data_IF_798685312115
#
_entry.id   IF_798685312115
#
_cell.length_a   1.000
_cell.length_b   1.000
_cell.length_c   1.000
_cell.angle_alpha   90.00
_cell.angle_beta   90.00
_cell.angle_gamma   90.00
#
_symmetry.space_group_name_H-M   'P 1'
#
loop_
_entity.id
_entity.type
_entity.pdbx_description
1 polymer ?
#
# COMPACT_ATOMS: atom_id res chain seq x y z
N UNK A 1 4.00 10.59 23.22
CA UNK A 1 5.25 10.17 23.05
C UNK A 1 5.71 8.97 22.41
N UNK A 2 6.80 8.74 21.31
CA UNK A 2 7.01 7.39 21.38
C UNK A 2 8.42 7.50 21.66
N UNK A 3 8.89 6.30 22.24
CA UNK A 3 10.06 6.09 22.84
C UNK A 3 10.94 5.03 22.04
N UNK A 4 11.93 5.34 21.50
CA UNK A 4 12.79 4.11 20.29
C UNK A 4 12.88 3.23 21.04
N UNK A 5 12.82 2.75 22.17
CA UNK A 5 13.31 1.45 23.01
C UNK A 5 11.57 0.33 22.37
N UNK A 6 10.37 1.37 22.31
CA UNK A 6 9.37 0.45 22.07
C UNK A 6 8.60 0.55 20.45
N UNK A 7 9.46 0.74 19.75
CA UNK A 7 9.20 1.02 17.69
C UNK A 7 9.07 -0.60 17.72
N UNK A 8 8.01 -0.69 16.50
CA UNK A 8 7.66 -1.63 15.98
C UNK A 8 7.63 -1.40 14.52
N UNK A 9 7.47 -2.03 13.63
CA UNK A 9 7.26 -1.76 12.25
C UNK A 9 6.06 -1.24 11.80
N UNK A 10 5.73 -0.17 11.21
CA UNK A 10 4.76 0.55 11.05
C UNK A 10 4.41 2.15 12.12
N UNK A 11 5.45 1.66 13.02
CA UNK A 11 5.19 3.29 14.33
C UNK A 11 5.38 4.69 13.68
N UNK A 12 5.00 5.43 13.50
CA UNK A 12 4.79 7.21 12.76
C UNK A 12 5.51 7.54 13.92
N UNK A 13 6.76 8.38 13.27
CA UNK A 13 6.82 9.60 14.84
C UNK A 13 7.64 10.88 14.11
N UNK A 14 7.33 12.14 15.16
CA UNK A 14 8.51 13.19 14.31
C UNK A 14 9.49 13.24 14.22
N UNK A 15 10.50 13.15 13.49
CA UNK A 15 12.24 13.91 13.70
C UNK A 15 12.36 14.70 12.49
N UNK A 16 12.94 16.27 12.86
CA UNK A 16 13.47 16.88 12.48
C UNK A 16 12.34 17.76 11.16
N UNK A 17 11.14 18.11 11.59
CA UNK A 17 9.85 18.22 10.73
C UNK A 17 9.26 17.31 9.78
N UNK A 18 9.98 16.15 9.71
CA UNK A 18 9.41 15.09 9.19
C UNK A 18 8.74 14.14 9.70
N UNK A 19 7.69 13.07 9.02
CA UNK A 19 7.19 12.05 9.59
C UNK A 19 7.98 10.86 9.11
N UNK A 20 8.35 10.28 9.84
CA UNK A 20 9.17 8.82 10.10
C UNK A 20 8.40 7.62 9.97
N UNK A 21 8.70 6.51 9.28
CA UNK A 21 7.46 5.36 9.83
C UNK A 21 9.06 4.42 9.79
N UNK A 22 8.98 3.39 11.05
CA UNK A 22 10.03 2.31 11.26
C UNK A 22 9.45 1.66 10.21
N UNK A 23 9.95 1.08 9.17
CA UNK A 23 10.42 -0.47 8.23
C UNK A 23 10.64 -1.34 8.82
N UNK A 24 11.86 -1.50 9.32
CA UNK A 24 12.98 -2.19 10.35
C UNK A 24 13.41 -1.78 11.41
N UNK A 25 13.53 -2.76 12.92
CA UNK A 25 14.33 -2.38 13.82
C UNK A 25 14.72 -3.46 14.60
N UNK A 26 16.07 -2.98 15.06
CA UNK A 26 16.64 -4.35 16.20
C UNK A 26 17.16 -3.28 17.00
N UNK A 27 16.82 -4.56 17.98
CA UNK A 27 17.50 -3.87 19.73
C UNK A 27 18.70 -4.44 19.71
N UNK A 28 19.84 -3.93 19.84
CA UNK A 28 21.10 -4.43 20.25
C UNK A 28 21.47 -4.24 21.54
N UNK A 29 21.88 -5.10 22.43
CA UNK A 29 22.57 -5.01 24.05
C UNK A 29 23.91 -5.69 23.39
N UNK A 30 24.52 -4.52 23.56
CA UNK A 30 26.25 -5.48 23.29
C UNK A 30 26.73 -5.79 24.48
N UNK A 31 27.65 -6.88 24.70
CA UNK A 31 28.29 -7.28 25.98
C UNK A 31 29.04 -6.36 26.85
N UNK A 32 29.44 -5.07 26.05
CA UNK A 32 30.41 -4.47 26.59
C UNK A 32 29.86 -2.90 25.69
N UNK A 33 29.51 -1.94 26.81
CA UNK A 33 28.63 -0.35 26.29
C UNK A 33 27.52 -0.42 26.19
N UNK A 34 26.38 0.67 25.71
CA UNK A 34 25.29 1.12 26.10
C UNK A 34 24.63 0.36 25.31
N UNK A 35 23.55 0.07 25.26
CA UNK A 35 21.95 -0.90 24.59
C UNK A 35 21.94 0.34 23.69
N UNK A 36 21.46 -0.10 22.16
CA UNK A 36 20.88 0.86 21.13
C UNK A 36 19.98 -0.18 20.09
N UNK A 37 18.90 1.06 19.58
CA UNK A 37 18.08 0.68 18.60
C UNK A 37 18.59 0.85 17.25
N UNK A 38 18.79 -0.33 16.30
CA UNK A 38 19.20 0.16 14.77
C UNK A 38 18.06 0.25 14.03
N UNK A 39 17.82 1.14 13.39
CA UNK A 39 16.62 1.53 12.85
C UNK A 39 16.75 1.79 11.20
N UNK A 40 15.91 1.40 10.59
CA UNK A 40 16.00 1.88 8.87
C UNK A 40 14.62 2.39 8.57
N UNK A 41 14.38 3.72 8.40
CA UNK A 41 13.43 4.74 8.71
C UNK A 41 12.63 5.31 7.22
N UNK A 42 11.64 4.94 6.86
CA UNK A 42 11.18 5.71 5.68
C UNK A 42 10.36 7.23 5.90
N UNK A 43 11.08 8.08 5.31
CA UNK A 43 10.61 9.35 5.57
C UNK A 43 8.92 9.13 4.57
N UNK A 44 7.57 9.35 4.70
CA UNK A 44 6.28 9.15 4.63
C UNK A 44 6.09 9.92 3.53
N UNK A 45 6.63 11.32 3.43
CA UNK A 45 6.56 12.43 2.62
C UNK A 45 6.86 12.42 1.64
N UNK A 46 8.57 12.40 1.29
CA UNK A 46 9.67 12.26 0.55
C UNK A 46 10.23 11.01 -0.37
N UNK A 47 9.52 9.69 0.76
CA UNK A 47 10.19 8.31 0.14
C UNK A 47 11.57 7.69 0.46
N UNK A 48 12.19 8.98 1.13
CA UNK A 48 13.38 8.50 1.21
C UNK A 48 13.73 7.43 2.51
N UNK A 49 14.54 7.03 2.56
CA UNK A 49 14.59 5.66 3.29
C UNK A 49 16.33 6.17 3.98
N UNK A 50 16.32 6.30 4.74
CA UNK A 50 17.71 6.09 5.73
C UNK A 50 17.80 5.24 6.67
N UNK A 51 18.98 4.87 7.05
CA UNK A 51 19.21 4.18 8.46
C UNK A 51 19.83 5.25 9.45
N UNK A 52 19.69 5.01 10.82
CA UNK A 52 19.48 5.57 11.96
C UNK A 52 19.36 4.96 13.44
N UNK A 53 20.36 4.91 13.96
CA UNK A 53 20.45 4.57 15.21
C UNK A 53 20.55 5.31 16.96
N UNK A 54 19.39 5.17 17.77
CA UNK A 54 19.11 5.57 18.69
C UNK A 54 19.22 4.86 20.11
N UNK A 55 19.45 5.74 21.19
CA UNK A 55 19.38 5.33 22.53
C UNK A 55 17.34 4.98 22.70
N UNK A 56 17.72 3.67 23.37
CA UNK A 56 16.22 2.75 23.59
C UNK A 56 15.40 4.12 24.44
N UNK A 57 16.11 5.09 25.06
CA UNK A 57 15.63 6.47 25.85
C UNK A 57 15.12 7.55 24.82
N UNK A 58 15.46 7.68 23.75
CA UNK A 58 15.31 8.89 22.98
C UNK A 58 13.87 8.64 22.67
N UNK A 59 13.51 9.58 22.76
CA UNK A 59 11.94 10.05 22.71
C UNK A 59 11.26 11.22 22.06
N UNK A 60 10.57 10.38 21.08
CA UNK A 60 9.88 11.59 19.86
C UNK A 60 8.18 11.58 20.44
N UNK A 61 8.12 13.06 19.13
CA UNK A 61 6.32 13.13 19.40
C UNK A 61 5.52 12.18 18.24
N UNK A 62 4.08 11.91 18.63
CA UNK A 62 4.05 10.97 17.56
C UNK A 62 3.20 12.15 16.67
N UNK A 63 3.63 11.08 15.30
CA UNK A 63 3.19 11.29 13.79
C UNK A 63 1.08 11.16 14.03
N UNK A 64 0.37 12.11 14.02
CA UNK A 64 -1.06 12.25 13.81
C UNK A 64 -1.00 12.04 12.41
N UNK A 65 -1.15 10.63 11.83
CA UNK A 65 -1.90 10.95 10.30
C UNK A 65 -3.12 10.57 10.37
N UNK A 66 -3.68 11.37 9.42
CA UNK A 66 -4.88 11.37 8.81
C UNK A 66 -5.51 10.44 7.83
N UNK A 67 -6.16 9.66 8.02
CA UNK A 67 -6.47 8.76 7.09
C UNK A 67 -8.20 9.42 6.77
N UNK A 68 -8.65 9.46 5.40
CA UNK A 68 -9.95 9.60 5.16
C UNK A 68 -10.62 8.84 3.89
N UNK A 69 -11.42 8.60 4.20
CA UNK A 69 -12.40 7.58 3.13
C UNK A 69 -12.72 8.61 1.72
N UNK A 70 -12.16 8.09 0.64
CA UNK A 70 -12.76 9.25 -0.70
C UNK A 70 -12.95 8.10 -1.65
N UNK A 71 -13.93 8.45 -2.74
CA UNK A 71 -14.21 7.85 -3.70
C UNK A 71 -13.62 8.19 -5.24
N UNK A 72 -12.79 7.27 -5.34
CA UNK A 72 -11.95 7.39 -6.80
C UNK A 72 -12.89 7.89 -8.06
N UNK A 73 -12.66 8.58 -8.99
CA UNK A 73 -13.40 9.13 -9.89
C UNK A 73 -13.10 8.81 -10.94
N UNK A 74 -12.02 9.79 -11.67
CA UNK A 74 -11.17 9.20 -12.73
C UNK A 74 -9.46 9.73 -12.74
N UNK A 75 -9.30 9.37 -14.10
CA UNK A 75 -7.36 10.22 -14.02
C UNK A 75 -7.60 10.68 -15.36
N UNK A 76 -7.10 12.45 -15.28
CA UNK A 76 -6.44 12.37 -16.41
C UNK A 76 -5.09 12.36 -17.27
N UNK A 77 -4.53 11.57 -16.60
CA UNK A 77 -2.79 10.23 -16.97
C UNK A 77 -2.08 11.51 -16.09
N UNK A 78 -2.36 12.65 -15.80
CA UNK A 78 -1.32 13.31 -14.01
C UNK A 78 -1.98 13.24 -13.23
N UNK A 79 -3.49 13.83 -12.85
CA UNK A 79 -3.95 13.78 -11.91
C UNK A 79 -5.25 12.48 -11.74
N UNK A 80 -5.19 11.90 -10.59
CA UNK A 80 -6.04 11.37 -9.89
C UNK A 80 -7.29 12.05 -8.97
N UNK A 81 -8.25 11.63 -9.12
CA UNK A 81 -9.48 12.99 -8.95
C UNK A 81 -10.04 11.59 -7.76
N UNK A 82 -10.14 12.63 -6.74
CA UNK A 82 -10.99 11.18 -5.19
C UNK A 82 -12.27 12.46 -4.92
N UNK A 83 -13.14 12.39 -4.74
CA UNK A 83 -14.17 12.95 -3.84
C UNK A 83 -14.65 12.27 -2.60
N UNK A 84 -15.22 13.46 -1.67
CA UNK A 84 -15.17 13.27 -0.53
C UNK A 84 -16.58 13.16 -0.31
N UNK A 85 -17.56 12.06 -0.17
CA UNK A 85 -18.94 11.65 -0.08
C UNK A 85 -19.92 11.95 0.89
N UNK A 86 -18.97 12.86 1.36
CA UNK A 86 -20.07 13.78 2.48
C UNK A 86 -20.14 15.22 2.11
N UNK A 87 -18.83 15.47 1.63
CA UNK A 87 -18.92 17.10 1.02
C UNK A 87 -18.91 17.69 -0.41
N UNK A 88 -18.62 16.38 -0.98
CA UNK A 88 -18.86 16.36 -2.77
C UNK A 88 -17.79 17.18 -3.35
N UNK A 89 -16.34 17.35 -2.32
CA UNK A 89 -15.23 17.87 -2.93
C UNK A 89 -14.69 17.19 -3.33
N UNK A 90 -13.66 17.52 -4.65
CA UNK A 90 -12.94 16.60 -5.09
C UNK A 90 -11.54 17.17 -5.25
N UNK A 91 -11.08 16.14 -4.79
CA UNK A 91 -9.13 16.16 -4.03
C UNK A 91 -8.42 16.23 -5.93
N UNK A 92 -7.54 16.34 -6.43
CA UNK A 92 -6.71 15.93 -7.46
C UNK A 92 -5.34 15.55 -6.28
N UNK A 93 -4.34 13.90 -6.99
CA UNK A 93 -3.86 13.66 -5.80
C UNK A 93 -2.66 13.04 -7.31
N UNK A 94 -1.79 13.46 -7.40
CA UNK A 94 -0.35 13.20 -8.13
C UNK A 94 -0.44 11.67 -8.20
N UNK A 95 0.16 10.81 -9.03
CA UNK A 95 0.45 9.78 -9.31
C UNK A 95 1.75 9.04 -8.62
N UNK A 96 2.63 10.04 -8.33
CA UNK A 96 3.60 9.53 -7.39
C UNK A 96 3.22 8.86 -5.75
N UNK A 97 2.30 9.40 -5.43
CA UNK A 97 1.06 9.19 -3.91
C UNK A 97 0.55 8.28 -4.38
N UNK A 98 0.60 7.51 -5.63
CA UNK A 98 -0.22 6.19 -5.29
C UNK A 98 1.02 5.03 -5.72
N UNK A 99 0.71 3.85 -4.95
CA UNK A 99 1.65 2.62 -5.17
C UNK A 99 0.73 1.87 -5.94
N UNK A 100 1.94 0.84 -6.07
CA UNK A 100 1.61 -0.46 -7.40
C UNK A 100 0.35 -0.90 -7.11
N UNK A 101 0.16 -1.09 -5.83
CA UNK A 101 -1.48 -1.76 -5.87
C UNK A 101 -2.58 -0.91 -6.37
N UNK A 102 -2.38 0.65 -6.66
CA UNK A 102 -3.74 1.46 -7.41
C UNK A 102 -4.11 0.29 -8.68
N UNK A 103 -3.26 -0.31 -9.23
CA UNK A 103 -3.07 -0.82 -10.44
C UNK A 103 -4.74 -2.05 -10.42
N UNK A 104 -5.02 -2.01 -9.64
CA UNK A 104 -6.36 -2.76 -8.90
C UNK A 104 -7.52 -2.08 -8.83
N UNK A 105 -7.76 -0.59 -8.48
CA UNK A 105 -8.21 0.46 -8.12
C UNK A 105 -9.35 0.67 -9.74
N UNK A 106 -10.58 0.19 -9.70
CA UNK A 106 -11.26 0.90 -10.58
C UNK A 106 -12.13 2.45 -9.93
N UNK A 107 -12.97 2.81 -11.91
CA UNK A 107 -13.52 4.17 -10.88
C UNK A 107 -14.87 3.96 -10.17
N UNK A 108 -15.24 4.43 -9.23
CA UNK A 108 -16.52 4.07 -7.87
C UNK A 108 -15.70 3.58 -6.61
N UNK A 109 -14.44 2.97 -6.76
CA UNK A 109 -13.98 2.17 -6.00
C UNK A 109 -13.53 3.33 -4.81
N UNK A 110 -13.90 2.82 -3.60
CA UNK A 110 -13.42 3.73 -1.81
C UNK A 110 -12.24 3.46 -1.94
N UNK A 111 -11.05 4.64 -1.77
CA UNK A 111 -9.87 4.35 -1.38
C UNK A 111 -9.59 5.42 -0.21
N UNK A 112 -8.68 5.23 0.90
CA UNK A 112 -8.19 5.87 1.93
C UNK A 112 -7.29 6.47 1.59
N UNK A 113 -7.50 7.48 1.60
CA UNK A 113 -6.53 9.34 1.25
C UNK A 113 -6.06 9.21 2.72
N UNK A 114 -4.42 8.92 2.78
CA UNK A 114 -3.29 9.54 4.09
C UNK A 114 -2.84 10.56 3.98
N UNK A 115 -3.19 11.63 4.62
CA UNK A 115 -2.32 12.79 4.80
C UNK A 115 -2.11 12.92 6.08
N UNK A 116 -0.83 13.83 6.75
CA UNK A 116 -0.60 14.84 7.56
C UNK A 116 0.19 15.96 7.45
N UNK A 117 -0.82 16.95 8.40
CA UNK A 117 -1.21 18.07 8.11
C UNK A 117 -1.72 18.90 7.09
N UNK A 118 -2.46 18.44 6.37
CA UNK A 118 -3.00 18.25 5.27
C UNK A 118 -2.57 18.15 3.92
N UNK A 119 -1.13 17.79 3.71
CA UNK A 119 -0.51 17.12 2.98
C UNK A 119 -0.71 15.90 2.94
N UNK A 120 -1.43 15.08 1.41
CA UNK A 120 -1.53 13.49 0.80
C UNK A 120 -0.34 13.23 0.82
N UNK A 121 0.19 12.12 1.48
CA UNK A 121 1.21 11.61 0.93
C UNK A 121 1.15 9.99 0.88
N UNK A 122 0.00 9.31 0.35
CA UNK A 122 0.04 8.47 -0.04
C UNK A 122 -1.69 7.91 0.24
N UNK A 123 -1.85 7.01 -1.11
CA UNK A 123 -3.52 6.33 -1.18
C UNK A 123 -3.78 4.79 -0.83
N UNK A 124 -4.76 4.67 0.00
CA UNK A 124 -4.29 3.14 0.14
C UNK A 124 -5.53 2.32 -0.44
N UNK A 125 -6.14 1.62 -1.21
CA UNK A 125 -6.56 0.75 -2.35
C UNK A 125 -7.39 -0.18 -0.71
N UNK A 126 -8.63 -0.45 -1.36
CA UNK A 126 -9.50 -1.80 -0.25
C UNK A 126 -8.26 -2.59 -0.54
N UNK A 127 -8.39 -3.38 0.26
CA UNK A 127 -7.63 -4.48 0.71
C UNK A 127 -8.16 -5.82 -0.12
N UNK A 128 -9.29 -5.80 -0.48
CA UNK A 128 -9.99 -6.84 -1.20
C UNK A 128 -10.84 -5.83 -2.24
N UNK A 129 -10.51 -6.61 -4.03
CA UNK A 129 -11.70 -6.28 -5.06
C UNK A 129 -12.10 -7.19 -5.61
N UNK A 130 -12.93 -6.83 -6.57
CA UNK A 130 -13.69 -7.85 -7.28
C UNK A 130 -13.47 -7.21 -8.78
N UNK A 131 -12.64 -7.94 -9.55
CA UNK A 131 -12.33 -7.56 -10.81
C UNK A 131 -12.79 -8.52 -12.00
N UNK A 132 -13.26 -8.23 -13.11
CA UNK A 132 -13.42 -8.87 -13.99
C UNK A 132 -12.39 -8.82 -15.02
N UNK A 133 -12.55 -10.81 -15.30
CA UNK A 133 -10.96 -11.04 -16.47
C UNK A 133 -11.07 -10.51 -18.30
N UNK A 134 -10.47 -9.42 -18.82
CA UNK A 134 -10.54 -8.84 -19.95
C UNK A 134 -9.81 -9.97 -20.67
N UNK A 135 -8.69 -10.44 -20.07
CA UNK A 135 -7.97 -11.86 -21.25
C UNK A 135 -7.42 -12.50 -20.82
N UNK A 136 -7.49 -13.83 -21.18
CA UNK A 136 -6.83 -14.86 -20.44
C UNK A 136 -6.42 -15.83 -21.61
N UNK A 137 -5.81 -16.98 -21.87
CA UNK A 137 -5.49 -17.69 -22.26
C UNK A 137 -6.03 -19.06 -21.88
N UNK A 138 -6.51 -19.85 -22.34
CA UNK A 138 -7.22 -21.16 -22.67
C UNK A 138 -6.96 -22.25 -21.83
N UNK A 139 -6.88 -22.66 -20.34
CA UNK A 139 -6.62 -22.96 -19.91
C UNK A 139 -6.33 -24.55 -20.32
N UNK A 140 -4.93 -25.42 -20.88
CA UNK A 140 -5.25 -26.98 -21.51
C UNK A 140 -5.04 -28.09 -20.53
N UNK A 141 -5.51 -28.57 -20.59
CA UNK A 141 -5.63 -30.04 -19.41
C UNK A 141 -4.79 -30.96 -19.82
N UNK A 142 -3.66 -30.68 -20.42
CA UNK A 142 -2.26 -31.48 -20.60
C UNK A 142 -1.05 -31.31 -19.68
N UNK A 143 -1.14 -30.66 -19.37
CA UNK A 143 0.15 -30.09 -17.67
C UNK A 143 -0.28 -30.47 -16.50
N UNK A 144 0.40 -31.95 -16.09
CA UNK A 144 0.26 -32.11 -14.96
C UNK A 144 0.65 -31.75 -13.60
N UNK A 145 1.56 -30.83 -14.02
CA UNK A 145 2.06 -29.74 -12.91
C UNK A 145 1.08 -29.19 -11.81
N UNK A 146 0.81 -29.75 -10.39
CA UNK A 146 0.09 -29.62 -9.89
C UNK A 146 0.71 -27.90 -9.25
N UNK A 147 -0.44 -27.21 -9.58
CA UNK A 147 -0.38 -25.39 -9.23
C UNK A 147 0.24 -24.36 -9.94
N UNK A 148 0.18 -24.98 -11.31
CA UNK A 148 -0.31 -24.48 -12.92
C UNK A 148 -0.97 -23.19 -12.58
N UNK A 149 -0.53 -22.07 -13.07
CA UNK A 149 -0.90 -20.52 -13.19
C UNK A 149 -0.80 -20.16 -14.69
N UNK A 150 -1.80 -19.62 -15.01
CA UNK A 150 -1.39 -18.49 -16.74
C UNK A 150 -1.82 -16.88 -15.91
N UNK A 151 -1.18 -16.25 -17.21
CA UNK A 151 -1.29 -14.85 -16.93
C UNK A 151 -3.14 -14.56 -17.49
N UNK A 152 -3.25 -13.47 -16.48
CA UNK A 152 -4.78 -13.42 -16.79
C UNK A 152 -4.88 -11.63 -16.76
N UNK A 153 -5.56 -10.55 -17.61
CA UNK A 153 -5.51 -9.13 -18.06
C UNK A 153 -6.82 -8.86 -17.58
N UNK A 154 -6.98 -7.60 -16.18
CA UNK A 154 -8.08 -7.92 -15.54
C UNK A 154 -8.80 -6.09 -15.94
N UNK A 155 -10.06 -5.88 -15.90
CA UNK A 155 -10.48 -5.12 -16.30
C UNK A 155 -10.12 -3.93 -16.09
N UNK A 156 -8.88 -3.78 -14.57
CA UNK A 156 -8.19 -2.04 -14.98
C UNK A 156 -7.05 -2.01 -15.53
N UNK A 157 -6.52 -3.55 -16.30
CA UNK A 157 -5.62 -3.44 -17.33
C UNK A 157 -4.31 -4.25 -16.28
N UNK A 158 -4.42 -4.23 -14.53
CA UNK A 158 -3.50 -5.20 -14.16
C UNK A 158 -3.45 -6.92 -14.58
N UNK A 159 -2.30 -6.86 -14.86
CA UNK A 159 -1.84 -8.59 -15.12
C UNK A 159 -1.83 -9.13 -13.99
N UNK A 160 -2.25 -10.42 -13.42
CA UNK A 160 -2.21 -11.25 -12.01
C UNK A 160 -2.08 -12.66 -13.06
N UNK A 161 -1.31 -13.21 -12.02
CA UNK A 161 -1.35 -15.44 -12.32
C UNK A 161 -3.02 -15.85 -11.50
N UNK A 162 -3.39 -16.39 -12.53
CA UNK A 162 -4.69 -17.29 -12.05
C UNK A 162 -4.61 -18.44 -12.57
N UNK A 163 -5.13 -19.52 -11.41
CA UNK A 163 -5.66 -20.94 -12.00
C UNK A 163 -6.01 -21.37 -13.24
N UNK A 164 -5.70 -22.37 -13.59
CA UNK A 164 -6.41 -22.59 -15.31
C UNK A 164 -7.91 -22.67 -15.66
N UNK A 165 -8.37 -22.63 -14.87
CA UNK A 165 -9.60 -22.92 -15.13
C UNK A 165 -10.03 -21.72 -15.14
N UNK A 166 -9.74 -20.49 -15.08
CA UNK A 166 -10.06 -19.33 -15.17
C UNK A 166 -10.84 -18.51 -16.56
N UNK A 167 -11.76 -17.91 -16.99
CA UNK A 167 -12.35 -17.51 -18.32
C UNK A 167 -12.69 -16.13 -18.07
N UNK A 168 -11.96 -15.79 -19.65
CA UNK A 168 -12.86 -14.66 -19.29
C UNK A 168 -14.37 -13.88 -19.46
N UNK A 169 -14.00 -13.21 -19.13
CA UNK A 169 -15.69 -12.95 -18.25
C UNK A 169 -15.56 -12.88 -16.33
N UNK A 170 -15.14 -14.06 -16.16
CA UNK A 170 -15.09 -14.31 -14.71
C UNK A 170 -14.65 -13.31 -14.18
N UNK A 171 -15.03 -12.73 -12.75
CA UNK A 171 -15.01 -12.35 -12.10
C UNK A 171 -14.30 -12.29 -10.46
N UNK A 172 -13.35 -12.03 -10.40
CA UNK A 172 -12.32 -12.81 -9.26
C UNK A 172 -11.94 -11.70 -7.90
N UNK A 173 -12.02 -12.33 -6.76
CA UNK A 173 -11.24 -11.93 -5.74
C UNK A 173 -9.96 -11.23 -5.90
N UNK A 174 -9.45 -10.38 -5.34
CA UNK A 174 -7.68 -10.20 -5.53
C UNK A 174 -7.32 -9.18 -4.22
N UNK A 175 -6.54 -10.12 -3.75
CA UNK A 175 -5.50 -9.01 -2.42
C UNK A 175 -4.91 -8.35 -3.06
N UNK A 176 -5.25 -6.65 -2.83
CA UNK A 176 -4.31 -5.73 -3.07
C UNK A 176 -3.11 -5.69 -3.03
N UNK A 177 -2.75 -6.06 -1.70
CA UNK A 177 -1.75 -5.88 -1.29
C UNK A 177 -0.60 -7.02 -1.62
N UNK A 178 -0.76 -7.78 -2.15
CA UNK A 178 -0.03 -9.40 -2.83
C UNK A 178 -0.53 -9.24 -4.36
N UNK A 179 -1.21 -8.46 -4.90
CA UNK A 179 -1.81 -9.01 -6.17
C UNK A 179 -2.33 -10.24 -6.72
N UNK A 180 -2.62 -10.94 -5.25
CA UNK A 180 -2.55 -12.88 -5.74
C UNK A 180 -4.30 -12.98 -5.54
N UNK A 181 -4.91 -13.75 -6.44
CA UNK A 181 -5.70 -14.43 -6.73
C UNK A 181 -6.62 -15.20 -5.38
N UNK A 182 -7.37 -14.83 -5.20
CA UNK A 182 -8.22 -15.53 -4.21
C UNK A 182 -9.40 -16.52 -3.92
N UNK A 183 -10.32 -16.20 -4.94
CA UNK A 183 -11.38 -16.75 -5.65
C UNK A 183 -12.25 -15.67 -6.37
N UNK A 184 -13.03 -16.89 -7.21
CA UNK A 184 -14.02 -16.39 -8.04
C UNK A 184 -15.39 -16.01 -7.46
N UNK A 185 -15.48 -14.65 -7.43
CA UNK A 185 -16.67 -13.61 -6.81
C UNK A 185 -17.75 -14.57 -7.65
#
# INVERSE_FOLDING_TARGET
MVIAGDFKNGVTFEMDGNVMQVIEFQHVKPGKGAAFVRTKLKNVISGAVIEKTFSPTDKFENAYVERKDMQYLYSDGELYYFMDMETYDQLPINADKLGDDFKFVKENMMCRIVSYKGNVFAVEPPTFVELAVTETDPGFAGNTATNTLKPATLETGAEIKVPLFINEGDVLKIDTRTGEYLSRA
#
